data_IF_665933225972
#
_entry.id   IF_665933225972
#
_cell.length_a   1.000
_cell.length_b   1.000
_cell.length_c   1.000
_cell.angle_alpha   90.00
_cell.angle_beta   90.00
_cell.angle_gamma   90.00
#
_symmetry.space_group_name_H-M   'P 1'
#
loop_
_entity.id
_entity.type
_entity.pdbx_description
1 polymer ?
#
# COMPACT_ATOMS: atom_id res chain seq x y z
N UNK A 1 -7.92 3.55 -4.82
CA UNK A 1 -7.23 4.43 -4.59
C UNK A 1 -6.49 4.93 -5.60
N UNK A 2 -6.31 6.59 -5.81
CA UNK A 2 -5.00 6.71 -6.51
C UNK A 2 -4.37 7.98 -5.83
N UNK A 3 -3.05 7.91 -5.86
CA UNK A 3 -1.54 8.69 -5.37
C UNK A 3 -1.20 9.65 -6.35
N UNK A 4 -1.84 10.93 -6.19
CA UNK A 4 -1.22 12.15 -6.90
C UNK A 4 -0.39 12.32 -7.01
N UNK A 5 0.50 12.52 -5.50
CA UNK A 5 2.35 12.72 -5.28
C UNK A 5 2.61 11.87 -4.31
N UNK A 6 3.60 11.53 -3.72
CA UNK A 6 4.50 11.02 -2.76
C UNK A 6 4.39 9.28 -3.13
N UNK A 7 4.23 8.96 -4.86
CA UNK A 7 4.39 7.60 -5.27
C UNK A 7 5.28 6.90 -5.15
N UNK A 8 5.84 5.49 -4.38
CA UNK A 8 6.66 4.65 -4.47
C UNK A 8 8.17 5.16 -3.45
N UNK A 9 7.56 6.01 -2.44
CA UNK A 9 8.48 6.50 -1.37
C UNK A 9 7.83 6.38 -0.24
N UNK A 10 6.75 5.61 0.19
CA UNK A 10 6.56 5.09 1.43
C UNK A 10 7.12 4.23 2.15
N UNK A 11 7.99 3.36 1.16
CA UNK A 11 8.70 2.15 1.78
C UNK A 11 9.99 2.52 2.05
N UNK A 12 10.24 4.25 1.61
CA UNK A 12 11.36 4.82 2.34
C UNK A 12 11.21 5.68 3.67
N UNK A 13 9.82 5.39 4.10
CA UNK A 13 9.31 6.50 5.19
C UNK A 13 9.38 7.62 4.36
N UNK A 14 8.61 7.67 3.20
CA UNK A 14 8.18 9.32 2.53
C UNK A 14 6.89 10.05 2.88
N UNK A 15 6.57 10.76 2.59
CA UNK A 15 5.38 11.57 2.68
C UNK A 15 4.62 11.15 1.59
N UNK A 16 3.26 10.95 1.81
CA UNK A 16 2.32 10.94 0.84
C UNK A 16 1.12 11.57 0.33
N UNK A 17 0.86 11.97 -0.33
CA UNK A 17 -1.40 12.22 -1.29
C UNK A 17 -1.60 11.25 -1.46
N UNK A 18 -3.38 11.01 -1.01
CA UNK A 18 -4.00 9.80 -1.54
C UNK A 18 -5.61 10.71 -1.42
N UNK A 19 -6.25 10.27 -2.49
CA UNK A 19 -7.44 10.17 -2.65
C UNK A 19 -8.12 8.76 -2.50
N UNK A 20 -9.47 8.25 -2.17
CA UNK A 20 -10.09 7.24 -2.48
C UNK A 20 -10.97 7.81 -3.47
N UNK A 21 -11.73 6.86 -4.62
CA UNK A 21 -12.26 6.89 -5.43
C UNK A 21 -13.28 5.85 -5.15
N UNK A 22 -14.69 6.14 -5.91
CA UNK A 22 -15.61 5.96 -6.40
C UNK A 22 -15.72 4.51 -6.96
N UNK A 23 -14.78 3.83 -7.05
CA UNK A 23 -14.46 2.44 -7.59
C UNK A 23 -13.65 1.65 -6.72
N UNK A 24 -14.61 0.12 -6.65
CA UNK A 24 -14.05 -0.64 -5.55
C UNK A 24 -13.53 -2.21 -5.81
N UNK A 25 -13.41 -3.08 -4.65
CA UNK A 25 -13.91 -4.19 -4.65
C UNK A 25 -15.05 -4.70 -3.60
N UNK A 26 -15.83 -5.32 -4.38
CA UNK A 26 -17.21 -5.21 -3.40
C UNK A 26 -17.07 -7.19 -3.40
N UNK A 27 -17.78 -7.39 -1.86
CA UNK A 27 -18.11 -9.12 -2.30
C UNK A 27 -19.25 -8.93 -1.45
N UNK A 28 -20.25 -9.99 -2.03
CA UNK A 28 -21.49 -10.84 -1.14
C UNK A 28 -21.11 -11.95 -0.81
N UNK A 29 -21.28 -12.12 0.85
CA UNK A 29 -20.97 -13.54 1.23
C UNK A 29 -22.01 -13.68 2.93
N UNK A 30 -21.91 -14.92 3.17
CA UNK A 30 -22.15 -15.53 4.12
C UNK A 30 -21.35 -16.21 5.05
N UNK A 31 -21.50 -16.14 6.21
CA UNK A 31 -20.84 -16.66 7.38
C UNK A 31 -20.88 -18.29 7.31
N UNK A 32 -19.55 -18.63 7.54
CA UNK A 32 -19.64 -20.32 7.51
C UNK A 32 -19.02 -20.76 8.87
N UNK A 33 -19.71 -21.61 9.21
CA UNK A 33 -19.60 -22.06 11.13
C UNK A 33 -18.60 -22.68 10.95
N UNK A 34 -18.22 -23.54 10.21
CA UNK A 34 -17.51 -24.83 9.69
C UNK A 34 -15.75 -24.06 9.84
N UNK A 35 -15.51 -22.83 9.36
CA UNK A 35 -14.24 -22.07 9.44
C UNK A 35 -13.84 -21.84 8.41
N UNK A 36 -14.70 -23.11 6.98
CA UNK A 36 -14.06 -22.96 5.79
C UNK A 36 -14.63 -20.99 4.66
N UNK A 37 -13.44 -21.02 4.28
CA UNK A 37 -13.27 -19.66 3.02
C UNK A 37 -13.78 -20.56 1.66
N UNK A 38 -14.93 -19.99 1.35
CA UNK A 38 -14.85 -20.60 -0.16
C UNK A 38 -15.69 -19.09 -0.50
N UNK A 39 -14.37 -18.72 -1.71
CA UNK A 39 -14.91 -17.20 -2.40
C UNK A 39 -14.51 -17.89 -3.73
N UNK A 40 -15.57 -17.42 -5.11
CA UNK A 40 -15.22 -17.17 -6.53
C UNK A 40 -14.85 -16.01 -6.88
N UNK A 41 -13.92 -15.11 -8.01
CA UNK A 41 -14.22 -14.23 -7.97
C UNK A 41 -14.94 -14.32 -9.61
N UNK A 42 -15.47 -13.20 -9.34
CA UNK A 42 -15.94 -12.66 -11.26
C UNK A 42 -14.76 -11.97 -11.95
N UNK A 43 -13.38 -12.19 -11.72
CA UNK A 43 -12.27 -11.08 -12.30
C UNK A 43 -11.25 -12.55 -12.58
N UNK A 44 -11.49 -13.60 -12.03
CA UNK A 44 -10.79 -14.34 -12.02
C UNK A 44 -11.19 -15.91 -11.75
N UNK A 45 -10.18 -16.92 -12.38
CA UNK A 45 -10.91 -18.32 -12.53
C UNK A 45 -10.18 -18.71 -11.24
N UNK A 46 -10.90 -20.14 -11.06
CA UNK A 46 -10.26 -20.86 -9.74
C UNK A 46 -11.45 -19.97 -8.85
N UNK A 47 -12.14 -20.94 -7.71
CA UNK A 47 -12.25 -21.08 -5.84
C UNK A 47 -11.24 -20.76 -5.70
N UNK A 48 -11.33 -19.75 -4.48
CA UNK A 48 -10.87 -19.51 -3.14
C UNK A 48 -11.13 -20.72 -2.48
N UNK A 49 -10.48 -21.76 -1.66
CA UNK A 49 -11.06 -22.51 -0.44
C UNK A 49 -10.00 -23.42 0.29
N UNK A 50 -9.86 -23.06 1.33
CA UNK A 50 -9.13 -23.13 3.32
C UNK A 50 -9.71 -22.86 4.03
N UNK A 51 -9.30 -23.45 4.96
CA UNK A 51 -9.77 -23.21 6.65
C UNK A 51 -8.87 -21.81 7.03
N UNK A 52 -9.96 -21.05 7.87
CA UNK A 52 -9.11 -20.05 8.82
C UNK A 52 -8.24 -20.36 9.83
N UNK A 53 -8.52 -21.79 10.13
CA UNK A 53 -7.36 -22.13 11.43
C UNK A 53 -6.34 -22.94 10.55
N UNK A 54 -6.14 -23.36 9.02
CA UNK A 54 -5.27 -23.86 9.05
C UNK A 54 -4.84 -23.72 6.98
N UNK A 55 -4.70 -22.29 7.45
CA UNK A 55 -4.22 -21.25 6.16
C UNK A 55 -2.74 -22.00 5.75
N UNK A 56 -2.73 -22.26 4.11
CA UNK A 56 -1.27 -22.93 3.81
C UNK A 56 -0.06 -22.34 4.17
N UNK A 57 0.98 -22.46 4.93
CA UNK A 57 2.65 -21.59 5.08
C UNK A 57 2.83 -21.47 3.66
N UNK A 58 3.02 -21.87 2.52
CA UNK A 58 3.26 -21.17 1.42
C UNK A 58 2.57 -20.78 0.60
N UNK A 59 2.12 -20.05 -0.57
CA UNK A 59 1.69 -19.21 -1.12
C UNK A 59 1.43 -20.26 -2.89
N UNK A 60 0.49 -20.04 -2.67
CA UNK A 60 0.28 -21.27 -4.28
C UNK A 60 -0.30 -20.69 -5.40
N UNK A 61 0.50 -19.38 -5.43
CA UNK A 61 0.59 -18.26 -6.81
C UNK A 61 -0.84 -18.17 -7.74
N UNK A 62 -1.63 -17.86 -7.11
CA UNK A 62 -2.85 -17.67 -7.65
C UNK A 62 -3.90 -16.14 -6.75
N UNK A 63 -4.53 -15.84 -6.92
CA UNK A 63 -5.79 -14.63 -6.97
C UNK A 63 -5.74 -14.66 -5.20
N UNK A 64 -5.83 -15.74 -4.77
CA UNK A 64 -6.43 -16.08 -3.18
C UNK A 64 -5.17 -16.66 -2.58
N UNK A 65 -3.95 -15.89 -2.91
CA UNK A 65 -2.81 -15.73 -2.37
C UNK A 65 -3.01 -14.58 -1.01
N UNK A 66 -3.66 -13.24 -1.83
CA UNK A 66 -3.67 -12.31 -0.69
C UNK A 66 -4.89 -12.84 0.23
N UNK A 67 -5.69 -13.35 0.11
CA UNK A 67 -6.92 -13.88 1.40
C UNK A 67 -6.29 -14.76 1.95
N UNK A 68 -5.83 -15.53 1.54
CA UNK A 68 -4.39 -16.47 2.24
C UNK A 68 -4.11 -16.09 3.35
N UNK A 69 -3.20 -15.05 2.80
CA UNK A 69 -2.11 -14.00 3.89
C UNK A 69 -2.94 -13.27 4.60
N UNK A 70 -4.48 -12.78 4.47
CA UNK A 70 -4.85 -12.00 5.39
C UNK A 70 -5.34 -12.50 6.57
N UNK A 71 -6.23 -14.15 6.31
CA UNK A 71 -6.36 -14.58 6.92
C UNK A 71 -4.92 -15.36 8.19
N UNK A 72 -4.11 -15.43 7.45
CA UNK A 72 -2.91 -15.71 8.13
C UNK A 72 -2.26 -15.02 9.30
N UNK A 73 -2.39 -13.76 8.82
CA UNK A 73 -1.56 -12.51 9.75
C UNK A 73 -3.06 -12.08 10.34
N UNK A 74 -4.27 -12.35 10.33
CA UNK A 74 -5.24 -11.88 11.58
C UNK A 74 -5.02 -12.75 12.34
N UNK A 75 -4.95 -14.01 11.89
CA UNK A 75 -5.39 -15.48 12.74
C UNK A 75 -4.23 -15.32 13.66
N UNK A 76 -2.61 -14.64 13.46
CA UNK A 76 -1.87 -14.98 14.66
C UNK A 76 -1.76 -14.07 15.83
N UNK A 77 -3.16 -13.04 15.89
CA UNK A 77 -3.59 -11.78 16.99
C UNK A 77 -4.53 -12.84 17.47
N UNK A 78 -5.45 -13.25 16.38
CA UNK A 78 -6.72 -13.71 16.64
C UNK A 78 -7.78 -14.97 16.82
N UNK A 79 -8.29 -15.49 17.24
CA UNK A 79 -8.61 -17.01 16.97
C UNK A 79 -9.66 -17.16 16.47
N UNK A 80 -9.65 -16.98 14.89
CA UNK A 80 -10.33 -17.14 13.94
C UNK A 80 -11.57 -18.53 14.29
N UNK A 81 -12.92 -18.25 13.96
CA UNK A 81 -13.46 -19.65 14.13
C UNK A 81 -14.54 -20.03 13.06
N UNK A 82 -14.93 -18.79 11.93
CA UNK A 82 -16.20 -18.49 11.20
C UNK A 82 -15.36 -18.36 10.37
N UNK A 83 -15.62 -18.62 9.00
CA UNK A 83 -15.08 -18.41 7.67
C UNK A 83 -15.93 -17.79 6.39
N UNK A 84 -15.84 -17.64 5.45
CA UNK A 84 -17.01 -16.79 5.00
C UNK A 84 -17.37 -17.64 3.26
N UNK A 85 -18.42 -17.67 2.55
CA UNK A 85 -19.02 -17.97 1.46
C UNK A 85 -19.17 -17.80 0.81
N UNK A 86 -19.32 -16.77 -0.55
CA UNK A 86 -19.84 -15.84 -1.74
C UNK A 86 -19.04 -15.44 -3.04
N UNK A 87 -18.94 -14.40 -3.59
CA UNK A 87 -18.78 -14.02 -4.60
C UNK A 87 -18.08 -12.34 -4.22
N UNK A 88 -16.77 -12.32 -5.12
CA UNK A 88 -15.96 -10.85 -5.21
C UNK A 88 -15.62 -10.37 -6.61
N UNK A 89 -15.62 -9.20 -6.70
CA UNK A 89 -15.95 -8.32 -7.70
C UNK A 89 -14.97 -6.88 -7.81
N UNK A 90 -13.81 -6.93 -8.74
CA UNK A 90 -13.26 -5.67 -8.78
C UNK A 90 -13.90 -5.26 -9.96
N UNK A 91 -14.20 -3.76 -10.03
CA UNK A 91 -15.03 -2.75 -10.66
C UNK A 91 -13.69 -2.34 -11.67
N UNK A 92 -12.53 -2.22 -11.36
CA UNK A 92 -11.56 -1.92 -12.58
C UNK A 92 -10.86 -2.72 -12.93
N UNK A 93 -10.58 -2.58 -14.13
CA UNK A 93 -9.17 -2.98 -14.56
C UNK A 93 -7.96 -3.98 -13.80
N UNK A 94 -7.53 -4.72 -13.86
CA UNK A 94 -6.02 -5.11 -12.69
C UNK A 94 -4.39 -4.20 -13.04
N UNK A 95 -4.28 -3.39 -12.54
CA UNK A 95 -2.58 -2.83 -12.60
C UNK A 95 -2.93 -1.38 -12.06
N UNK A 96 -2.40 -1.20 -11.28
CA UNK A 96 -1.89 0.35 -10.96
C UNK A 96 -3.09 1.24 -10.28
N UNK A 97 -3.98 0.54 -9.59
CA UNK A 97 -4.49 0.74 -8.64
C UNK A 97 -5.21 0.24 -7.44
N UNK A 98 -4.32 -0.35 -6.85
CA UNK A 98 -4.32 -1.29 -5.66
C UNK A 98 -4.99 -2.05 -4.96
N UNK A 99 -5.32 -2.78 -6.19
CA UNK A 99 -6.29 -3.91 -6.37
C UNK A 99 -5.99 -5.33 -5.21
N UNK A 100 -4.68 -5.30 -5.05
CA UNK A 100 -3.79 -6.14 -4.06
C UNK A 100 -4.69 -5.81 -2.66
N UNK A 101 -4.29 -4.87 -2.25
CA UNK A 101 -4.40 -4.11 -0.76
C UNK A 101 -6.29 -3.98 -0.57
N UNK A 102 -7.03 -3.66 -1.83
CA UNK A 102 -8.36 -3.13 -1.61
C UNK A 102 -8.76 -4.67 -1.31
N UNK A 103 -8.56 -5.94 -2.08
CA UNK A 103 -9.06 -7.47 -2.05
C UNK A 103 -9.25 -7.83 -0.42
N UNK A 104 -7.26 -7.66 -0.05
CA UNK A 104 -6.82 -8.03 1.24
C UNK A 104 -7.64 -7.28 2.50
N UNK A 105 -8.25 -5.93 2.11
CA UNK A 105 -9.38 -5.04 3.15
C UNK A 105 -10.34 -5.31 3.13
N UNK A 106 -10.94 -5.42 1.77
CA UNK A 106 -12.05 -6.22 1.77
C UNK A 106 -12.43 -6.90 2.62
N UNK A 107 -11.86 -8.32 2.52
CA UNK A 107 -11.62 -9.85 3.00
C UNK A 107 -11.80 -9.68 4.20
N UNK A 108 -10.51 -8.94 4.86
CA UNK A 108 -10.34 -8.82 6.25
C UNK A 108 -11.55 -7.86 7.06
N UNK A 109 -12.16 -6.93 6.24
CA UNK A 109 -13.17 -6.23 6.98
C UNK A 109 -14.68 -7.42 7.31
N UNK A 110 -14.71 -8.33 6.24
CA UNK A 110 -15.92 -8.83 6.14
C UNK A 110 -15.41 -10.41 7.57
N UNK A 111 -13.60 -10.78 7.21
CA UNK A 111 -13.63 -11.42 8.34
C UNK A 111 -13.27 -11.38 9.97
N UNK A 112 -13.38 -10.13 9.82
CA UNK A 112 -13.08 -9.46 10.93
C UNK A 112 -14.58 -9.34 11.71
N UNK A 113 -15.69 -9.22 10.80
CA UNK A 113 -16.93 -8.93 10.87
C UNK A 113 -18.12 -10.32 11.66
N UNK A 114 -17.76 -11.35 10.30
CA UNK A 114 -18.19 -12.68 11.03
C UNK A 114 -17.81 -13.15 12.69
N UNK A 115 -16.14 -12.72 12.51
CA UNK A 115 -15.69 -13.10 13.92
C UNK A 115 -15.69 -12.55 15.07
N UNK A 116 -16.56 -11.40 14.98
CA UNK A 116 -16.84 -10.23 16.01
C UNK A 116 -15.26 -9.80 16.27
N UNK A 117 -14.76 -9.54 15.42
CA UNK A 117 -13.09 -8.57 15.67
C UNK A 117 -13.41 -6.93 15.60
N UNK A 118 -12.61 -6.36 15.96
CA UNK A 118 -12.60 -4.85 15.96
C UNK A 118 -11.57 -4.53 15.65
N UNK A 119 -11.21 -4.24 14.66
CA UNK A 119 -9.50 -3.79 14.82
C UNK A 119 -9.49 -2.07 14.07
N UNK A 120 -8.45 -1.35 14.78
CA UNK A 120 -8.29 -0.19 14.85
C UNK A 120 -8.14 0.19 13.36
N UNK A 121 -8.42 1.46 12.81
CA UNK A 121 -7.50 1.15 11.26
C UNK A 121 -6.17 1.28 11.40
N UNK A 122 -5.22 1.56 12.02
CA UNK A 122 -3.56 1.81 11.84
C UNK A 122 -3.60 -0.14 12.01
N UNK A 123 -3.97 -0.79 12.60
CA UNK A 123 -4.05 -1.91 12.77
C UNK A 123 -4.52 -3.20 11.70
N UNK A 124 -5.65 -2.63 11.29
CA UNK A 124 -6.29 -2.73 9.59
C UNK A 124 -4.96 -2.64 8.91
N UNK A 125 -4.74 -1.63 8.51
CA UNK A 125 -3.59 -1.49 7.77
C UNK A 125 -2.28 -1.97 7.65
N UNK A 126 -1.48 -2.31 9.24
CA UNK A 126 -0.48 -3.25 9.06
C UNK A 126 -0.48 -4.49 8.91
N UNK A 127 -2.40 -4.84 9.62
CA UNK A 127 -2.08 -6.51 8.62
C UNK A 127 -2.15 -6.97 7.60
N UNK A 128 -3.06 -5.78 6.61
CA UNK A 128 -3.23 -5.99 5.21
C UNK A 128 -1.70 -5.78 4.90
N UNK A 129 -0.91 -5.13 5.22
CA UNK A 129 0.70 -4.70 4.60
C UNK A 129 1.29 -6.10 5.06
N UNK A 130 1.54 -6.72 6.17
CA UNK A 130 1.85 -7.93 6.34
C UNK A 130 1.65 -9.13 5.73
N UNK A 131 0.21 -9.40 5.36
CA UNK A 131 -0.78 -10.14 4.48
C UNK A 131 0.58 -9.73 3.30
N UNK A 132 0.78 -8.50 2.81
CA UNK A 132 1.39 -8.70 1.31
C UNK A 132 2.69 -8.62 1.26
N UNK A 133 3.97 -8.57 2.46
CA UNK A 133 4.99 -8.58 2.57
C UNK A 133 5.34 -10.06 2.93
N UNK A 134 4.60 -10.57 4.00
CA UNK A 134 5.02 -11.84 4.50
C UNK A 134 4.40 -12.63 3.70
N UNK A 135 3.34 -13.12 2.91
CA UNK A 135 2.56 -14.26 2.63
C UNK A 135 2.57 -13.79 0.97
N UNK A 136 2.70 -12.66 0.59
CA UNK A 136 2.59 -12.52 -0.76
C UNK A 136 4.10 -12.48 -1.36
N UNK A 137 4.64 -12.00 -0.66
CA UNK A 137 6.37 -11.81 -1.22
C UNK A 137 6.49 -10.41 -1.89
N UNK A 138 5.64 -9.14 -1.95
CA UNK A 138 5.70 -8.11 -1.85
C UNK A 138 5.97 -7.04 -1.00
N UNK A 139 7.15 -6.52 -1.44
CA UNK A 139 8.02 -5.59 -0.12
C UNK A 139 6.99 -4.27 0.01
N UNK A 140 5.88 -4.19 -0.30
CA UNK A 140 5.17 -2.67 -0.33
C UNK A 140 5.61 -1.83 1.04
N UNK A 141 5.00 -0.27 0.76
CA UNK A 141 4.82 0.27 2.11
C UNK A 141 3.83 0.48 2.69
N UNK A 142 3.03 1.14 3.25
CA UNK A 142 1.78 1.56 3.55
C UNK A 142 0.80 2.16 2.77
N UNK A 143 1.06 3.09 1.44
CA UNK A 143 0.49 3.96 1.11
C UNK A 143 -0.98 3.25 0.50
N UNK A 144 -1.18 1.90 -0.02
CA UNK A 144 -2.06 1.80 -0.74
C UNK A 144 -3.24 0.85 0.64
N UNK A 145 -2.97 0.43 1.65
CA UNK A 145 -3.77 0.64 2.77
C UNK A 145 -3.97 1.66 3.69
N UNK A 146 -3.06 2.66 3.70
CA UNK A 146 -3.57 3.58 4.12
C UNK A 146 -4.19 4.63 3.64
N UNK A 147 -4.41 4.70 2.01
CA UNK A 147 -5.09 5.63 1.13
C UNK A 147 -6.79 4.72 1.67
N UNK A 148 -7.02 3.07 1.68
CA UNK A 148 -7.73 2.79 1.39
C UNK A 148 -8.79 2.71 2.77
N UNK A 149 -8.27 2.74 3.36
CA UNK A 149 -8.80 2.86 5.16
C UNK A 149 -8.50 4.22 6.01
N UNK A 150 -8.11 4.87 5.23
CA UNK A 150 -7.91 6.07 6.18
C UNK A 150 -8.69 7.48 4.96
N UNK A 151 -9.03 7.52 3.92
CA UNK A 151 -9.27 8.16 3.15
C UNK A 151 -11.05 8.76 3.45
N UNK A 152 -11.23 10.16 3.11
CA UNK A 152 -12.36 11.18 3.13
C UNK A 152 -13.09 11.16 2.17
N UNK A 153 -14.24 11.31 1.68
CA UNK A 153 -15.02 11.77 0.63
C UNK A 153 -14.55 13.23 0.82
N UNK A 154 -14.22 13.93 -0.33
CA UNK A 154 -14.07 15.13 -0.62
C UNK A 154 -12.75 15.34 0.51
N UNK A 155 -11.94 14.85 0.91
CA UNK A 155 -10.60 14.98 1.48
C UNK A 155 -8.99 14.80 0.51
N UNK A 156 -8.25 15.00 0.66
CA UNK A 156 -6.70 14.59 0.13
C UNK A 156 -6.19 13.54 1.69
N UNK A 157 -5.82 12.90 1.62
CA UNK A 157 -4.98 12.20 2.81
C UNK A 157 -3.87 12.82 2.35
N UNK A 158 -3.34 13.01 3.83
CA UNK A 158 -1.70 13.57 3.36
C UNK A 158 -1.15 12.98 4.59
N UNK A 159 0.29 11.67 4.68
CA UNK A 159 0.36 10.59 5.73
C UNK A 159 1.54 10.86 5.88
N UNK A 160 2.43 11.10 6.97
CA UNK A 160 3.58 10.74 7.04
C UNK A 160 3.81 9.19 7.58
N UNK A 161 4.74 8.13 6.37
CA UNK A 161 4.53 7.34 6.92
C UNK A 161 5.95 6.64 7.58
N UNK A 162 6.58 7.59 8.53
CA UNK A 162 7.42 7.46 9.21
C UNK A 162 7.06 7.14 10.83
N UNK A 163 6.47 8.13 11.07
CA UNK A 163 5.28 8.03 11.98
C UNK A 163 3.90 7.85 12.09
N UNK A 164 3.13 7.57 11.09
CA UNK A 164 2.01 7.45 11.02
C UNK A 164 0.95 8.47 11.37
N UNK A 165 1.09 9.58 11.31
CA UNK A 165 1.15 10.96 11.82
C UNK A 165 0.21 11.41 9.81
N UNK A 166 -1.22 11.70 10.05
CA UNK A 166 -1.89 11.74 9.14
C UNK A 166 -2.98 12.89 8.75
N UNK A 167 -3.09 14.09 8.39
CA UNK A 167 -4.26 14.92 7.78
C UNK A 167 -5.05 14.37 6.79
N UNK A 168 -6.60 14.61 7.29
CA UNK A 168 -7.29 14.70 6.29
C UNK A 168 -7.57 16.27 5.54
N UNK A 169 -7.19 16.56 4.83
CA UNK A 169 -7.44 18.25 4.33
C UNK A 169 -8.64 18.15 3.29
N UNK A 170 -9.62 18.82 3.74
CA UNK A 170 -10.64 19.09 2.76
C UNK A 170 -10.37 19.58 1.72
N UNK A 171 -11.42 19.15 0.63
CA UNK A 171 -11.22 19.76 -0.65
C UNK A 171 -12.01 21.30 -0.75
N UNK A 172 -11.31 22.14 -0.86
CA UNK A 172 -11.78 23.88 -0.82
C UNK A 172 -13.11 24.08 -1.80
N UNK A 173 -14.13 24.98 -1.27
CA UNK A 173 -15.17 24.88 -1.94
C UNK A 173 -14.67 26.13 -3.19
N UNK A 174 -13.34 26.84 -2.72
CA UNK A 174 -12.82 27.43 -3.77
C UNK A 174 -11.95 26.66 -5.11
N UNK A 175 -11.69 25.66 -5.21
CA UNK A 175 -11.36 24.39 -5.81
C UNK A 175 -12.45 24.35 -7.26
N UNK A 176 -11.87 25.09 -7.95
CA UNK A 176 -12.83 24.63 -9.54
C UNK A 176 -12.91 22.80 -9.68
N UNK A 177 -14.47 22.70 -10.15
CA UNK A 177 -14.82 20.92 -10.17
C UNK A 177 -13.53 20.58 -11.19
N UNK A 178 -13.06 19.33 -10.61
CA UNK A 178 -12.22 18.45 -11.42
C UNK A 178 -12.65 17.02 -11.80
N UNK A 179 -12.05 16.03 -12.38
CA UNK A 179 -12.54 14.88 -12.87
C UNK A 179 -11.16 14.08 -12.92
N UNK A 180 -11.03 13.08 -12.28
CA UNK A 180 -9.64 12.04 -12.54
C UNK A 180 -10.32 11.04 -13.79
N UNK A 181 -9.45 11.28 -14.57
CA UNK A 181 -9.27 10.01 -15.90
C UNK A 181 -8.58 9.20 -15.43
N UNK A 182 -8.95 7.64 -16.26
CA UNK A 182 -7.48 6.91 -15.71
C UNK A 182 -7.82 5.89 -17.16
N UNK A 183 -6.37 5.66 -17.75
CA UNK A 183 -6.10 5.00 -19.00
C UNK A 183 -5.09 4.11 -18.50
N UNK A 184 -6.17 2.90 -19.58
CA UNK A 184 -5.60 1.64 -19.19
C UNK A 184 -4.66 1.35 -20.55
N UNK A 185 -3.13 1.06 -19.94
CA UNK A 185 -2.36 1.13 -20.73
C UNK A 185 -2.16 -0.25 -21.72
N UNK A 186 -3.11 -1.03 -21.54
CA UNK A 186 -2.92 -1.93 -22.13
C UNK A 186 -1.94 -3.54 -21.60
N UNK A 187 -1.05 -3.19 -20.55
CA UNK A 187 -0.34 -3.68 -20.18
C UNK A 187 -0.39 -4.92 -18.94
N UNK A 188 -0.74 -6.00 -19.15
CA UNK A 188 -1.23 -6.70 -17.36
C UNK A 188 0.34 -6.58 -16.93
N UNK A 189 0.37 -6.32 -15.42
CA UNK A 189 1.64 -6.51 -14.72
C UNK A 189 1.45 -7.68 -13.92
N UNK A 190 2.49 -8.77 -13.77
CA UNK A 190 2.09 -9.91 -13.24
C UNK A 190 3.60 -9.12 -11.90
N UNK A 191 2.85 -9.21 -10.21
CA UNK A 191 3.82 -9.05 -9.47
C UNK A 191 4.84 -9.77 -9.52
N UNK A 192 4.70 -10.84 -9.67
CA UNK A 192 5.86 -11.93 -9.56
C UNK A 192 6.94 -11.62 -10.83
N UNK A 193 6.91 -10.75 -11.70
CA UNK A 193 8.06 -10.07 -13.02
C UNK A 193 8.15 -8.41 -12.66
N UNK A 194 7.53 -8.40 -11.41
CA UNK A 194 7.86 -6.26 -11.27
C UNK A 194 9.37 -6.60 -10.66
N UNK A 195 10.38 -5.87 -11.25
CA UNK A 195 11.36 -5.12 -10.37
C UNK A 195 11.25 -4.18 -8.69
N UNK A 196 10.00 -4.30 -8.36
CA UNK A 196 9.60 -3.39 -7.38
C UNK A 196 10.41 -3.64 -6.15
N UNK A 197 10.74 -4.86 -5.58
CA UNK A 197 11.54 -5.69 -4.46
C UNK A 197 13.03 -5.20 -4.79
N UNK A 198 13.41 -5.13 -5.81
CA UNK A 198 14.72 -4.63 -6.83
C UNK A 198 15.10 -2.80 -6.25
N UNK A 199 13.69 -2.38 -6.88
CA UNK A 199 14.07 -1.09 -6.11
C UNK A 199 14.21 -0.08 -5.08
N UNK A 200 13.34 -1.12 -4.43
CA UNK A 200 13.45 -1.30 -3.31
C UNK A 200 14.78 -1.25 -2.41
N UNK A 201 15.58 -2.61 -2.79
CA UNK A 201 16.48 -2.77 -1.96
C UNK A 201 17.64 -1.79 -3.21
N UNK A 202 17.73 -1.13 -4.04
CA UNK A 202 18.60 -0.18 -4.82
C UNK A 202 18.16 1.18 -3.65
N UNK A 203 17.02 1.61 -3.14
CA UNK A 203 16.75 2.62 -2.81
C UNK A 203 18.06 1.94 -1.14
N UNK A 204 17.42 1.54 -0.36
CA UNK A 204 18.07 0.98 1.18
C UNK A 204 19.85 1.14 0.48
N UNK A 205 20.40 0.38 -0.24
CA UNK A 205 21.73 0.99 -1.10
C UNK A 205 22.04 2.51 -1.20
N UNK A 206 21.18 2.69 -2.08
CA UNK A 206 21.66 4.22 -1.45
C UNK A 206 21.96 5.43 -0.69
N UNK A 207 20.95 5.02 0.59
CA UNK A 207 20.45 5.44 1.69
C UNK A 207 22.23 4.54 2.69
N UNK A 208 22.19 3.69 2.44
CA UNK A 208 23.41 2.96 3.73
C UNK A 208 24.94 3.14 3.28
N UNK A 209 24.89 3.58 1.73
CA UNK A 209 25.63 4.32 0.90
C UNK A 209 26.15 5.80 1.19
N UNK A 210 25.02 6.53 1.53
CA UNK A 210 25.77 7.70 1.31
C UNK A 210 25.49 8.03 3.00
N UNK A 211 25.22 7.92 4.11
CA UNK A 211 25.56 7.27 5.02
C UNK A 211 26.83 7.38 5.93
N UNK A 212 27.07 5.85 5.13
CA UNK A 212 28.77 5.47 5.41
C UNK A 212 29.87 6.53 4.67
N UNK A 213 29.23 6.95 3.51
CA UNK A 213 30.15 8.26 2.95
C UNK A 213 30.32 9.60 3.77
N UNK A 214 29.35 9.86 4.26
CA UNK A 214 29.29 11.00 5.62
C UNK A 214 29.17 10.33 6.63
N UNK A 215 30.13 9.51 7.04
CA UNK A 215 30.45 9.06 8.28
C UNK A 215 29.43 8.82 9.43
N UNK A 216 28.35 8.92 9.03
CA UNK A 216 26.85 8.74 9.68
C UNK A 216 26.65 7.64 10.59
N UNK A 217 26.05 7.13 11.87
CA UNK A 217 25.80 6.33 12.39
C UNK A 217 24.54 5.87 11.53
N UNK A 218 24.60 4.19 11.08
CA UNK A 218 23.18 3.63 10.38
C UNK A 218 23.23 1.86 11.26
N UNK A 219 21.68 1.92 11.25
CA UNK A 219 21.37 0.65 11.28
C UNK A 219 21.38 -0.43 10.57
N UNK A 220 21.26 -1.40 10.71
CA UNK A 220 20.88 -2.80 9.35
C UNK A 220 20.35 -2.39 8.11
N UNK A 221 20.90 -2.91 7.50
CA UNK A 221 20.76 -2.60 5.80
C UNK A 221 19.24 -2.38 5.31
N UNK A 222 18.24 -3.25 6.29
CA UNK A 222 16.95 -3.99 6.55
C UNK A 222 16.50 -2.43 7.11
N UNK A 223 16.82 -2.03 8.00
CA UNK A 223 16.60 -0.76 8.57
C UNK A 223 16.58 0.52 7.74
N UNK A 224 17.58 0.80 7.54
CA UNK A 224 17.87 1.62 6.64
C UNK A 224 17.18 2.50 5.63
N UNK A 225 16.82 3.23 5.68
CA UNK A 225 15.33 4.35 4.59
C UNK A 225 16.68 5.55 4.37
N UNK A 226 15.88 5.93 2.77
CA UNK A 226 16.60 7.64 2.79
C UNK A 226 16.03 8.40 3.33
N UNK A 227 14.67 8.29 4.44
CA UNK A 227 14.16 9.19 5.31
C UNK A 227 15.22 9.78 6.26
N UNK A 228 16.01 8.73 6.91
CA UNK A 228 16.93 8.85 7.61
C UNK A 228 18.39 9.53 7.02
N UNK A 229 18.49 9.76 5.57
CA UNK A 229 19.84 10.85 5.28
C UNK A 229 19.13 12.03 5.29
N UNK A 230 19.75 13.03 5.62
CA UNK A 230 19.45 14.52 5.57
C UNK A 230 19.71 14.58 3.69
N UNK A 231 18.90 15.42 2.83
CA UNK A 231 19.18 15.93 1.74
C UNK A 231 20.08 16.35 1.42
N UNK A 232 21.35 17.64 2.28
CA UNK A 232 22.65 18.09 2.32
C UNK A 232 23.49 16.70 2.21
N UNK A 233 23.37 15.48 2.80
CA UNK A 233 24.22 14.61 2.40
C UNK A 233 24.22 13.78 1.35
N UNK A 234 22.94 13.89 0.62
CA UNK A 234 22.63 13.24 -0.65
C UNK A 234 23.04 14.30 -1.89
N UNK A 235 23.18 15.46 -1.72
CA UNK A 235 23.62 16.53 -2.56
C UNK A 235 24.96 16.18 -2.49
N UNK A 236 25.63 16.47 -1.03
CA UNK A 236 27.20 16.24 -1.41
C UNK A 236 27.80 14.88 -1.84
N UNK A 237 27.29 14.05 -1.75
CA UNK A 237 27.63 12.72 -2.08
C UNK A 237 26.70 11.70 -3.41
N UNK A 238 25.91 12.43 -3.78
CA UNK A 238 24.96 11.98 -4.95
C UNK A 238 25.90 10.99 -6.36
N UNK A 239 27.09 11.95 -6.57
CA UNK A 239 27.75 11.29 -7.83
C UNK A 239 28.44 10.09 -7.59
N UNK A 240 28.86 10.10 -5.89
CA UNK A 240 29.45 8.79 -5.58
C UNK A 240 28.81 7.73 -5.68
N UNK A 241 27.40 7.09 -5.78
CA UNK A 241 26.61 6.63 -6.21
C UNK A 241 26.80 5.73 -7.52
N UNK A 242 26.31 4.72 -7.67
CA UNK A 242 26.19 3.64 -8.90
C UNK A 242 24.96 4.51 -9.57
N UNK A 243 24.44 4.90 -10.86
CA UNK A 243 23.53 5.76 -11.44
C UNK A 243 22.31 5.26 -11.10
N UNK A 244 22.54 3.56 -10.81
CA UNK A 244 20.43 3.05 -10.36
C UNK A 244 20.26 3.71 -9.02
N UNK A 245 21.11 3.68 -8.32
CA UNK A 245 20.62 4.12 -6.82
C UNK A 245 20.80 5.49 -6.45
N UNK A 246 21.51 6.01 -7.23
CA UNK A 246 21.22 7.93 -7.34
C UNK A 246 20.03 8.11 -8.33
N UNK A 247 19.82 7.37 -9.03
CA UNK A 247 18.06 7.93 -9.38
C UNK A 247 17.35 7.60 -9.01
N UNK A 248 17.26 6.41 -7.57
CA UNK A 248 15.87 6.17 -6.81
C UNK A 248 16.39 7.10 -5.79
N UNK A 249 17.72 7.79 -5.46
CA UNK A 249 17.00 8.86 -4.37
C UNK A 249 17.04 10.01 -4.62
N UNK A 250 17.02 10.41 -5.93
CA UNK A 250 16.83 11.60 -6.86
C UNK A 250 15.27 11.59 -7.10
N UNK A 251 14.73 10.46 -6.98
CA UNK A 251 13.09 10.23 -7.16
C UNK A 251 12.73 10.51 -5.80
N UNK A 252 13.18 9.69 -4.59
CA UNK A 252 12.73 10.37 -3.19
C UNK A 252 12.52 11.66 -2.89
N UNK A 253 13.69 12.17 -2.75
CA UNK A 253 13.50 13.97 -2.42
C UNK A 253 13.15 14.37 -3.27
N UNK A 254 12.96 14.53 -4.47
CA UNK A 254 11.77 15.29 -5.83
C UNK A 254 10.63 14.66 -5.64
N UNK A 255 10.63 13.50 -4.92
CA UNK A 255 8.77 12.93 -4.52
C UNK A 255 8.52 13.31 -3.66
N UNK A 256 8.99 13.86 -2.17
CA UNK A 256 8.67 13.88 -0.87
C UNK A 256 8.28 15.24 -0.79
N UNK A 257 9.57 16.13 -1.84
CA UNK A 257 8.92 17.86 -1.90
C UNK A 257 7.44 17.46 -2.57
N UNK A 258 7.39 17.15 -3.53
CA UNK A 258 6.25 17.41 -4.31
C UNK A 258 5.30 16.99 -3.47
N UNK A 259 5.25 15.74 -2.27
CA UNK A 259 3.87 15.43 -1.72
C UNK A 259 3.71 16.69 -0.44
N UNK A 260 4.81 17.32 -0.31
CA UNK A 260 4.48 18.79 1.15
C UNK A 260 4.26 19.71 0.18
N UNK A 261 4.62 20.19 -1.05
CA UNK A 261 4.45 21.63 -1.65
C UNK A 261 3.09 20.95 -2.24
N UNK A 262 2.59 19.92 -2.71
CA UNK A 262 1.37 19.32 -2.94
C UNK A 262 0.04 19.43 -1.64
N UNK A 263 0.20 18.98 -0.47
CA UNK A 263 -0.68 19.20 0.48
C UNK A 263 -0.74 20.88 0.59
N UNK A 264 -0.04 21.79 0.55
CA UNK A 264 0.38 23.04 1.06
C UNK A 264 -0.94 23.64 -0.06
N UNK A 265 -0.40 23.18 -1.13
CA UNK A 265 -1.08 23.92 -2.41
C UNK A 265 -3.09 23.63 -2.60
N UNK A 266 -2.78 22.50 -2.26
CA UNK A 266 -4.57 21.93 -1.48
C UNK A 266 -4.94 22.74 -0.43
N UNK A 267 -4.80 22.83 0.61
CA UNK A 267 -5.07 23.60 1.42
C UNK A 267 -5.55 24.86 1.26
N UNK A 268 -4.92 25.64 0.67
CA UNK A 268 -4.87 26.87 -0.29
C UNK A 268 -5.76 26.75 -1.49
N UNK A 269 -7.06 25.63 -1.45
CA UNK A 269 -7.62 25.69 -3.11
C UNK A 269 -7.07 25.49 -4.01
N UNK A 270 -5.27 25.82 -4.50
CA UNK A 270 -4.74 25.74 -5.64
C UNK A 270 -4.83 24.80 -6.30
N UNK A 271 -5.80 24.05 -7.20
CA UNK A 271 -5.71 23.16 -7.45
C UNK A 271 -4.37 22.71 -8.84
N UNK A 272 -4.64 23.61 -9.44
CA UNK A 272 -3.47 24.44 -10.80
C UNK A 272 -2.17 24.26 -10.45
N UNK A 273 -1.77 24.76 -9.08
CA UNK A 273 -0.39 24.40 -8.52
C UNK A 273 0.03 23.00 -7.75
N UNK A 274 -1.10 22.22 -7.68
CA UNK A 274 -1.41 21.39 -7.11
C UNK A 274 -0.71 20.25 -8.49
#
# INVERSE_FOLDING_TARGET
>A
RISPLGAHIDHQYGKINGLAIDKGIHMAYHPKQNGVVELQSLNFPKRAQFFVSAVPDEKQGDWADHLRGAAKMLGEKYRLKVGLSGIIEGSLPIGGLSSSASVIICFLSALCKVNGIHLEPMEMILTAKAAENQYVGVSCGKLDQSCEVLSKKNHLLYLDTKDDSYELIPTSEKMKPYKVAIFFSGMERSLKNSKYNLRQDECKAAAYALMGYAGMDYDTFANTRLRDVPYEVFEAYKDRLPELWRRRAEHYYSEFARAEKGAELWRKGDLEGY
#
